data_IF_820207007384
#
_entry.id   IF_820207007384
#
_cell.length_a   1.000
_cell.length_b   1.000
_cell.length_c   1.000
_cell.angle_alpha   90.00
_cell.angle_beta   90.00
_cell.angle_gamma   90.00
#
_symmetry.space_group_name_H-M   'P 1'
#
loop_
_entity.id
_entity.type
_entity.pdbx_description
1 polymer ?
#
# COMPACT_ATOMS: atom_id res chain seq x y z
N UNK A 1 -7.67 -8.44 -0.84
CA UNK A 1 -6.40 -8.96 -0.13
C UNK A 1 -5.63 -7.72 0.20
N UNK A 2 -4.97 -7.53 1.43
CA UNK A 2 -4.12 -6.52 1.68
C UNK A 2 -3.26 -7.13 1.90
N UNK A 3 -2.02 -6.55 1.06
CA UNK A 3 -0.57 -6.66 0.96
C UNK A 3 0.23 -5.16 1.69
N UNK A 4 1.00 -5.08 2.88
CA UNK A 4 1.73 -4.15 2.99
C UNK A 4 3.52 -4.47 2.91
N UNK A 5 4.10 -3.31 2.63
CA UNK A 5 5.59 -3.70 2.04
C UNK A 5 6.15 -4.63 1.74
N UNK A 6 6.71 -5.46 2.50
CA UNK A 6 7.10 -6.76 1.57
C UNK A 6 5.92 -7.45 0.98
N UNK A 7 5.21 -7.69 0.84
CA UNK A 7 3.50 -7.93 0.43
C UNK A 7 3.40 -7.12 -0.90
N UNK A 8 3.73 -5.65 -0.47
CA UNK A 8 3.58 -4.99 -2.06
C UNK A 8 4.59 -5.54 -3.16
N UNK A 9 6.00 -5.76 -2.82
CA UNK A 9 7.11 -6.07 -3.38
C UNK A 9 6.19 -7.68 -4.41
N UNK A 10 6.04 -8.62 -3.33
CA UNK A 10 6.05 -9.43 -3.61
C UNK A 10 4.48 -9.68 -4.80
N UNK A 11 3.82 -8.69 -4.99
CA UNK A 11 2.86 -8.55 -5.62
C UNK A 11 3.25 -7.84 -7.13
N UNK A 12 4.74 -7.25 -7.26
CA UNK A 12 5.15 -6.67 -8.53
C UNK A 12 5.36 -7.42 -9.16
N UNK A 13 5.84 -7.43 -10.60
CA UNK A 13 6.74 -7.86 -11.72
C UNK A 13 7.52 -8.48 -11.11
N UNK A 14 8.44 -8.17 -10.47
CA UNK A 14 10.10 -8.83 -10.07
C UNK A 14 10.50 -7.84 -9.06
N UNK A 15 11.71 -8.55 -8.17
CA UNK A 15 12.37 -7.46 -7.49
C UNK A 15 13.80 -7.80 -7.95
N UNK A 16 14.80 -6.53 -7.87
CA UNK A 16 15.71 -6.48 -8.53
C UNK A 16 16.04 -7.82 -9.73
N UNK A 17 15.16 -8.27 -10.83
CA UNK A 17 15.35 -9.27 -12.08
C UNK A 17 14.73 -10.55 -11.60
N UNK A 18 14.01 -10.39 -10.18
CA UNK A 18 14.12 -11.83 -9.82
C UNK A 18 11.91 -11.90 -9.73
N UNK A 19 11.35 -12.74 -10.19
CA UNK A 19 10.21 -12.79 -10.97
C UNK A 19 9.63 -13.10 -9.70
N UNK A 20 8.72 -12.31 -9.43
CA UNK A 20 7.56 -11.99 -8.58
C UNK A 20 6.09 -12.67 -8.84
N UNK A 21 5.21 -12.03 -8.29
CA UNK A 21 3.43 -12.74 -8.56
C UNK A 21 3.20 -12.23 -9.92
N UNK A 22 3.43 -11.08 -10.66
CA UNK A 22 3.05 -10.19 -11.60
C UNK A 22 1.99 -9.88 -11.05
N UNK A 23 1.36 -9.63 -10.31
CA UNK A 23 -0.53 -9.38 -10.14
C UNK A 23 -0.39 -7.52 -9.94
N UNK A 24 0.93 -6.97 -10.18
CA UNK A 24 0.84 -5.34 -10.12
C UNK A 24 1.65 -5.22 -11.31
N UNK A 25 1.29 -4.37 -12.21
CA UNK A 25 2.22 -4.08 -13.67
C UNK A 25 3.61 -3.38 -12.89
N UNK A 26 4.21 -3.36 -11.97
CA UNK A 26 5.36 -2.55 -11.44
C UNK A 26 6.69 -3.38 -11.29
N UNK A 27 7.63 -2.60 -11.04
CA UNK A 27 8.94 -3.68 -10.77
C UNK A 27 9.36 -2.91 -9.49
N UNK A 28 10.27 -3.84 -8.23
CA UNK A 28 10.46 -3.47 -7.02
C UNK A 28 12.17 -3.67 -7.20
N UNK A 29 13.11 -2.80 -6.50
CA UNK A 29 14.20 -2.96 -6.53
C UNK A 29 14.62 -2.38 -5.08
N UNK A 30 15.68 -3.11 -4.43
CA UNK A 30 16.33 -2.71 -3.35
C UNK A 30 17.38 -1.02 -3.68
N UNK A 31 17.52 -0.81 -2.33
CA UNK A 31 18.30 0.83 -2.06
C UNK A 31 18.70 1.23 -1.16
N UNK A 32 20.09 1.72 -0.83
CA UNK A 32 20.76 1.47 -0.10
C UNK A 32 20.38 2.82 0.73
N UNK A 33 19.62 3.56 0.53
CA UNK A 33 18.05 4.60 1.88
C UNK A 33 17.81 4.06 2.31
N UNK A 34 17.67 4.00 3.63
CA UNK A 34 16.20 3.65 4.14
C UNK A 34 15.08 4.78 4.58
N UNK A 35 14.31 4.17 4.05
CA UNK A 35 12.82 5.07 4.77
C UNK A 35 11.91 4.30 5.60
N UNK A 36 12.05 5.50 7.05
CA UNK A 36 11.33 5.12 8.06
C UNK A 36 10.68 6.12 8.65
N UNK A 37 9.41 6.37 8.77
CA UNK A 37 9.30 7.01 10.09
C UNK A 37 7.11 7.03 9.68
N UNK A 38 6.70 7.99 10.31
CA UNK A 38 5.11 7.85 10.24
C UNK A 38 4.86 8.85 9.04
N UNK A 39 3.51 8.40 8.66
CA UNK A 39 3.01 9.16 7.63
C UNK A 39 1.34 9.61 7.72
N UNK A 40 0.59 10.87 7.89
CA UNK A 40 -0.38 10.75 7.85
C UNK A 40 -0.83 10.72 6.32
N UNK A 41 -1.72 9.97 6.22
CA UNK A 41 -2.13 9.04 4.87
C UNK A 41 -4.08 9.42 4.60
N UNK A 42 -4.63 9.82 3.66
CA UNK A 42 -5.50 9.50 3.17
C UNK A 42 -6.21 8.77 2.06
N UNK A 43 -6.70 8.03 2.33
CA UNK A 43 -7.41 7.17 1.04
C UNK A 43 -8.26 7.88 0.06
N UNK A 44 -7.41 7.44 -1.11
CA UNK A 44 -7.93 8.28 -2.20
C UNK A 44 -8.49 7.63 -2.78
N UNK A 45 -8.38 5.91 -2.84
CA UNK A 45 -9.45 5.18 -4.09
C UNK A 45 -10.09 4.38 -2.33
N UNK A 46 -11.20 3.60 -2.92
CA UNK A 46 -12.37 3.08 -2.48
C UNK A 46 -11.54 1.46 -2.09
N UNK A 47 -11.49 0.88 -1.17
CA UNK A 47 -10.46 -0.32 -1.22
C UNK A 47 -11.13 -1.52 -0.05
N UNK A 48 -10.30 -2.65 0.34
CA UNK A 48 -10.92 -3.62 1.54
C UNK A 48 -10.47 -2.80 2.80
N UNK A 49 -10.18 -1.84 2.83
CA UNK A 49 -9.19 -1.51 4.11
C UNK A 49 -9.65 -0.46 4.38
N UNK A 50 -10.44 0.64 3.40
CA UNK A 50 -11.17 2.15 3.39
C UNK A 50 -11.57 2.29 2.22
N UNK A 51 -12.68 2.99 2.89
CA UNK A 51 -13.32 3.83 1.99
C UNK A 51 -12.29 5.33 1.52
N UNK A 52 -12.87 5.91 0.44
CA UNK A 52 -12.51 7.06 -0.07
C UNK A 52 -12.49 7.69 0.90
N UNK A 53 -11.60 9.25 1.30
CA UNK A 53 -11.54 10.12 2.43
C UNK A 53 -11.62 9.53 3.36
N UNK A 54 -11.11 8.21 3.84
CA UNK A 54 -10.69 7.71 5.26
C UNK A 54 -9.49 8.13 5.41
N UNK A 55 -8.98 8.95 6.56
CA UNK A 55 -7.99 9.40 6.89
C UNK A 55 -7.06 8.41 8.28
N UNK A 56 -5.66 8.42 7.90
CA UNK A 56 -5.22 7.25 8.70
C UNK A 56 -3.75 7.35 8.73
N UNK A 57 -3.40 6.69 10.13
CA UNK A 57 -1.70 6.94 10.48
C UNK A 57 -1.39 5.86 10.69
N UNK A 58 0.01 5.87 9.61
CA UNK A 58 0.46 4.39 9.10
C UNK A 58 2.03 4.93 9.35
N UNK A 59 2.92 3.79 9.34
CA UNK A 59 4.47 4.09 9.09
C UNK A 59 4.73 3.64 7.44
N UNK A 60 6.22 4.18 7.24
CA UNK A 60 6.87 3.50 6.82
C UNK A 60 8.13 2.97 6.45
N UNK A 61 8.66 1.47 6.27
CA UNK A 61 9.88 1.21 7.09
C UNK A 61 10.69 -0.08 5.76
N UNK A 62 11.59 0.48 5.09
CA UNK A 62 11.95 -0.21 4.02
C UNK A 62 12.84 0.59 2.84
N UNK A 63 14.10 -0.55 2.77
CA UNK A 63 15.21 0.05 1.91
C UNK A 63 14.99 -0.73 0.39
N UNK A 64 13.77 -0.56 -0.10
CA UNK A 64 13.35 -0.83 -1.55
C UNK A 64 12.42 0.61 -2.78
N UNK A 65 12.22 0.68 -3.61
CA UNK A 65 11.98 1.51 -4.41
C UNK A 65 10.75 0.13 -5.17
N UNK A 66 9.70 1.18 -5.19
CA UNK A 66 8.74 0.34 -6.30
C UNK A 66 8.29 1.22 -7.65
N UNK A 67 8.39 0.97 -8.89
CA UNK A 67 8.20 1.91 -9.77
C UNK A 67 7.36 1.38 -10.64
N UNK A 68 5.83 1.93 -11.01
CA UNK A 68 5.42 3.07 -10.75
C UNK A 68 5.32 2.65 -9.10
N UNK A 69 5.58 4.55 -8.65
CA UNK A 69 5.00 4.06 -6.92
C UNK A 69 3.73 4.59 -6.52
N UNK A 70 2.70 4.11 -7.87
CA UNK A 70 1.27 4.18 -7.29
C UNK A 70 0.46 3.91 -8.90
N UNK A 71 -0.81 3.06 -8.56
CA UNK A 71 -1.08 2.38 -9.52
C UNK A 71 -2.06 3.71 -10.18
N UNK A 72 -2.74 3.63 -11.10
CA UNK A 72 -4.26 4.36 -11.92
C UNK A 72 -5.18 4.67 -10.62
N UNK A 73 -5.47 3.58 -9.86
CA UNK A 73 -6.15 3.80 -8.63
C UNK A 73 -4.59 3.78 -7.82
N UNK A 74 -4.58 4.31 -7.06
CA UNK A 74 -3.65 4.96 -5.47
C UNK A 74 -4.27 4.60 -4.62
N UNK A 75 -3.72 3.82 -3.79
CA UNK A 75 -4.16 3.29 -2.59
C UNK A 75 -4.41 4.72 -1.45
N UNK A 76 -3.19 5.48 -1.22
CA UNK A 76 -3.34 6.56 -0.44
C UNK A 76 -2.49 7.43 -1.24
N UNK A 77 -2.86 9.01 -0.78
CA UNK A 77 -2.34 10.60 -0.64
C UNK A 77 -1.53 10.30 0.55
N UNK A 78 -0.50 10.57 0.50
CA UNK A 78 0.42 10.96 1.57
C UNK A 78 1.14 12.73 1.71
N UNK A 79 0.75 12.88 2.98
CA UNK A 79 1.14 14.73 2.63
C UNK A 79 2.79 15.16 3.02
N UNK A 80 3.49 14.05 4.03
CA UNK A 80 4.67 14.09 4.51
C UNK A 80 5.37 12.65 4.38
N UNK A 81 6.80 13.27 4.44
CA UNK A 81 7.86 14.42 4.11
C UNK A 81 7.02 15.30 3.19
N UNK A 82 6.89 13.83 1.76
CA UNK A 82 6.38 15.13 0.92
C UNK A 82 5.06 14.29 0.72
N UNK A 83 4.60 15.22 -0.61
CA UNK A 83 3.03 14.81 -0.89
C UNK A 83 3.28 14.14 -2.14
N UNK A 84 2.34 13.19 -2.31
CA UNK A 84 2.46 12.12 -3.20
C UNK A 84 1.42 10.80 -3.30
N UNK A 85 1.06 10.26 -4.22
CA UNK A 85 0.17 9.48 -3.95
C UNK A 85 1.23 8.32 -3.83
N UNK A 86 0.41 6.87 -3.59
CA UNK A 86 1.00 5.46 -3.07
C UNK A 86 0.36 4.51 -3.46
N UNK A 87 0.67 3.37 -3.40
CA UNK A 87 0.13 1.84 -3.33
C UNK A 87 -0.51 1.97 -4.76
N UNK A 88 -1.45 0.69 -4.16
CA UNK A 88 -2.22 0.12 -5.37
C UNK A 88 -3.41 -0.50 -5.05
N UNK A 89 -4.89 0.11 -5.87
CA UNK A 89 -6.19 -0.52 -5.61
C UNK A 89 -6.14 -0.88 -6.77
N UNK A 90 -6.28 -2.60 -7.33
CA UNK A 90 -6.85 -3.11 -8.00
C UNK A 90 -7.25 -4.61 -8.10
N UNK A 91 -8.36 -4.52 -8.49
CA UNK A 91 -9.30 -5.52 -8.80
C UNK A 91 -9.43 -6.54 -6.95
N UNK A 92 -9.76 -5.80 -6.14
CA UNK A 92 -9.89 -6.38 -4.75
C UNK A 92 -8.51 -6.24 -3.73
N UNK A 93 -7.06 -5.74 -4.45
CA UNK A 93 -6.09 -5.98 -3.54
C UNK A 93 -6.11 -4.05 -3.30
N UNK A 94 -5.38 -4.19 -2.22
CA UNK A 94 -4.79 -3.00 -1.65
C UNK A 94 -3.67 -3.37 -1.24
N UNK A 95 -2.45 -2.75 -2.10
CA UNK A 95 -0.93 -3.01 -1.71
C UNK A 95 -0.48 -2.03 -1.09
N UNK A 96 0.58 -1.42 -0.76
CA UNK A 96 1.19 -0.28 -0.24
C UNK A 96 2.47 -0.14 0.57
N UNK A 97 3.29 0.37 0.83
CA UNK A 97 4.55 0.49 1.71
C UNK A 97 3.68 1.01 3.34
N UNK A 98 2.68 2.02 3.35
CA UNK A 98 2.24 1.94 4.27
C UNK A 98 1.88 0.92 5.30
N UNK A 99 2.69 0.77 6.52
CA UNK A 99 1.90 -0.03 7.56
C UNK A 99 0.64 0.84 8.10
N UNK A 100 -0.40 0.01 8.29
CA UNK A 100 -1.68 0.63 8.82
C UNK A 100 -1.36 0.55 9.86
N UNK A 101 -1.60 1.35 11.29
CA UNK A 101 -1.74 1.24 12.51
C UNK A 101 -3.34 0.43 13.17
N UNK A 102 -4.07 -0.54 12.22
CA UNK A 102 -5.39 -1.13 12.83
C UNK A 102 -5.93 -0.86 13.70
N UNK A 103 -5.11 -0.89 15.28
CA UNK A 103 -5.61 -0.46 16.50
C UNK A 103 -5.98 0.93 16.33
N UNK A 104 -5.54 1.83 15.34
CA UNK A 104 -6.03 2.83 15.54
C UNK A 104 -7.42 3.60 15.11
N UNK A 105 -7.98 2.81 14.22
CA UNK A 105 -9.16 2.53 13.40
C UNK A 105 -9.53 1.61 13.02
N UNK A 106 -10.14 1.05 14.80
CA UNK A 106 -11.19 -0.33 13.93
C UNK A 106 -11.83 -0.91 13.08
N UNK A 107 -12.20 0.43 12.58
CA UNK A 107 -13.51 -0.07 11.35
C UNK A 107 -12.97 -0.57 10.43
N UNK A 108 -11.54 -0.58 10.00
CA UNK A 108 -10.54 -0.60 8.88
C UNK A 108 -10.88 -2.38 9.24
N UNK A 109 -10.40 -3.16 10.50
CA UNK A 109 -9.96 -4.66 10.88
C UNK A 109 -11.58 -5.26 10.34
N UNK A 110 -12.95 -4.53 11.15
CA UNK A 110 -13.92 -4.98 10.45
C UNK A 110 -14.35 -5.02 9.02
N UNK A 111 -13.87 -4.00 8.09
CA UNK A 111 -14.23 -3.53 6.50
C UNK A 111 -13.55 -5.01 6.02
N UNK A 112 -12.05 -4.89 6.16
CA UNK A 112 -11.60 -5.99 5.57
C UNK A 112 -11.92 -7.04 5.40
N UNK A 113 -12.35 -8.15 6.81
CA UNK A 113 -13.10 -9.18 7.05
C UNK A 113 -14.54 -9.12 6.34
N UNK A 114 -14.98 -8.03 6.25
CA UNK A 114 -16.43 -8.15 5.37
C UNK A 114 -16.26 -8.02 4.17
N UNK A 115 -15.05 -7.66 3.33
CA UNK A 115 -15.27 -7.80 2.03
C UNK A 115 -14.33 -8.72 2.02
N UNK A 116 -13.34 -9.31 2.58
CA UNK A 116 -12.96 -11.08 2.28
C UNK A 116 -14.93 -11.94 2.00
N UNK A 117 -16.01 -11.53 2.70
CA UNK A 117 -16.34 -12.58 2.58
C UNK A 117 -17.57 -12.51 1.39
N UNK A 118 -17.54 -11.24 0.83
CA UNK A 118 -18.23 -11.06 -0.32
C UNK A 118 -17.45 -10.44 -1.56
N UNK A 119 -16.61 -10.88 -1.77
CA UNK A 119 -15.10 -10.92 -2.71
C UNK A 119 -15.54 -12.39 -3.50
#
# INVERSE_FOLDING_TARGET
MAAECAGLLYLCRELDGQPMCGVLDATARMTDRLTLGYRDAVAVSDSALAPAGTRMRGHEFHRTAVEPGAGEEAAWGLRAPVRRMEGFVRRGVHASYLHTHWASEPGVARRFVERCRTS
#
